data_IF_857476946581
#
_entry.id   IF_857476946581
#
_cell.length_a   1.000
_cell.length_b   1.000
_cell.length_c   1.000
_cell.angle_alpha   90.00
_cell.angle_beta   90.00
_cell.angle_gamma   90.00
#
_symmetry.space_group_name_H-M   'P 1'
#
loop_
_entity.id
_entity.type
_entity.pdbx_description
1 polymer ?
#
# COMPACT_ATOMS: atom_id res chain seq x y z
N UNK A 1 -66.28 48.04 24.58
CA UNK A 1 -66.51 46.30 23.80
C UNK A 1 -65.26 46.41 23.23
N UNK A 2 -64.07 45.79 24.03
CA UNK A 2 -63.43 44.65 24.39
C UNK A 2 -62.68 44.39 22.62
N UNK A 3 -61.55 44.22 23.17
CA UNK A 3 -60.20 44.52 21.81
C UNK A 3 -59.95 43.03 21.24
N UNK A 4 -59.22 42.70 20.48
CA UNK A 4 -58.78 41.54 20.16
C UNK A 4 -57.52 41.68 18.86
N UNK A 5 -56.56 41.47 19.52
CA UNK A 5 -55.22 41.31 18.97
C UNK A 5 -54.89 39.84 18.68
N UNK A 6 -54.71 39.43 17.07
CA UNK A 6 -54.00 38.44 17.19
C UNK A 6 -52.18 38.32 17.05
N UNK A 7 -52.13 38.07 17.69
CA UNK A 7 -50.39 37.46 18.20
C UNK A 7 -50.34 36.87 17.04
N UNK A 8 -49.38 36.83 15.93
CA UNK A 8 -48.87 35.73 15.01
C UNK A 8 -47.34 35.45 15.63
N UNK A 9 -47.43 33.90 16.34
CA UNK A 9 -46.16 33.39 16.24
C UNK A 9 -45.64 32.72 15.62
N UNK A 10 -44.38 33.87 15.47
CA UNK A 10 -42.56 32.98 14.78
C UNK A 10 -42.56 31.85 15.42
N UNK A 11 -42.72 30.50 14.86
CA UNK A 11 -41.95 29.58 15.34
C UNK A 11 -40.92 29.26 14.44
N UNK A 12 -39.49 30.20 15.13
CA UNK A 12 -38.55 29.41 14.99
C UNK A 12 -38.06 27.87 14.68
N UNK A 13 -38.20 26.87 13.34
CA UNK A 13 -37.40 25.76 13.78
C UNK A 13 -36.10 26.15 13.34
N UNK A 14 -35.45 26.14 14.62
CA UNK A 14 -34.20 25.77 14.46
C UNK A 14 -33.78 24.28 14.35
N UNK A 15 -33.47 23.86 12.97
CA UNK A 15 -33.06 22.63 12.83
C UNK A 15 -32.06 22.47 13.39
N UNK A 16 -31.70 21.48 13.93
CA UNK A 16 -30.58 20.79 14.43
C UNK A 16 -29.68 20.21 13.05
N UNK A 17 -28.59 21.31 12.26
CA UNK A 17 -27.97 20.49 11.39
C UNK A 17 -26.98 19.18 11.97
N UNK A 18 -27.40 17.84 11.70
CA UNK A 18 -26.70 16.81 12.35
C UNK A 18 -25.22 17.11 11.79
N UNK A 19 -24.68 17.21 13.55
CA UNK A 19 -22.88 17.26 13.22
C UNK A 19 -22.93 15.99 12.50
N UNK A 20 -22.15 16.16 11.49
CA UNK A 20 -21.16 15.70 9.97
C UNK A 20 -20.15 14.69 11.47
N UNK A 21 -20.60 13.18 11.14
CA UNK A 21 -19.62 12.40 11.47
C UNK A 21 -18.15 12.39 11.22
N UNK A 22 -17.45 13.33 11.96
CA UNK A 22 -15.80 13.41 11.47
C UNK A 22 -15.41 12.23 10.71
N UNK A 23 -15.68 12.30 9.29
CA UNK A 23 -14.92 11.02 8.58
C UNK A 23 -13.83 10.64 9.72
N UNK A 24 -13.51 9.41 9.98
CA UNK A 24 -12.17 9.27 10.40
C UNK A 24 -10.78 9.02 9.65
N UNK A 25 -9.89 9.83 9.61
CA UNK A 25 -8.98 10.13 8.59
C UNK A 25 -8.32 9.27 8.43
N UNK A 26 -8.03 8.03 9.06
CA UNK A 26 -7.71 6.65 8.59
C UNK A 26 -8.57 6.02 7.81
N UNK A 27 -9.69 6.63 7.15
CA UNK A 27 -10.39 5.73 6.03
C UNK A 27 -10.71 6.73 4.47
N UNK A 28 -9.87 7.83 5.01
CA UNK A 28 -9.82 8.77 3.94
C UNK A 28 -8.69 8.95 2.62
N UNK A 29 -8.94 8.43 1.39
CA UNK A 29 -8.35 7.61 0.49
C UNK A 29 -8.10 9.21 -0.49
N UNK A 30 -6.81 9.29 -0.32
CA UNK A 30 -6.32 10.83 -1.29
C UNK A 30 -5.94 10.18 -2.71
N UNK A 31 -5.43 9.11 -2.53
CA UNK A 31 -4.97 8.29 -4.56
C UNK A 31 -5.70 6.92 -4.17
N UNK A 32 -6.14 5.94 -4.89
CA UNK A 32 -6.21 5.40 -5.52
C UNK A 32 -5.70 4.73 -6.73
N UNK A 33 -5.01 3.98 -7.06
CA UNK A 33 -4.54 3.30 -8.43
C UNK A 33 -4.93 2.36 -8.57
N UNK A 34 -5.97 1.19 -8.97
CA UNK A 34 -6.32 -0.10 -8.91
C UNK A 34 -6.02 -0.61 -10.47
N UNK A 35 -5.21 -1.34 -10.99
CA UNK A 35 -4.73 -1.91 -12.37
C UNK A 35 -5.02 -3.42 -12.41
N UNK A 36 -5.69 -4.11 -12.64
CA UNK A 36 -6.30 -5.10 -13.04
C UNK A 36 -6.63 -6.12 -14.31
N UNK A 37 -6.48 -7.05 -14.59
CA UNK A 37 -6.17 -8.04 -15.74
C UNK A 37 -6.64 -9.87 -14.83
N UNK A 38 -7.04 -10.58 -16.18
CA UNK A 38 -7.56 -12.25 -15.36
C UNK A 38 -6.00 -12.43 -14.99
N UNK A 39 -4.92 -12.83 -15.17
CA UNK A 39 -3.55 -13.03 -14.75
C UNK A 39 -3.18 -12.39 -13.26
N UNK A 40 -3.56 -11.00 -13.04
CA UNK A 40 -2.91 -10.53 -12.07
C UNK A 40 -3.81 -9.28 -11.33
N UNK A 41 -3.76 -8.52 -10.49
CA UNK A 41 -3.67 -7.04 -9.91
C UNK A 41 -2.84 -6.89 -8.82
N UNK A 42 -3.11 -5.23 -9.03
CA UNK A 42 -2.40 -4.21 -8.51
C UNK A 42 -3.38 -3.11 -8.00
N UNK A 43 -3.29 -2.68 -6.58
CA UNK A 43 -3.73 -1.79 -6.00
C UNK A 43 -3.01 -0.67 -5.50
N UNK A 44 -2.72 0.08 -5.45
CA UNK A 44 -1.83 0.81 -4.46
C UNK A 44 -2.64 2.72 -3.70
N UNK A 45 -2.58 2.52 -2.65
CA UNK A 45 -3.70 3.47 -1.77
C UNK A 45 -2.95 4.33 -0.87
N UNK A 46 -3.33 5.55 -1.22
CA UNK A 46 -2.93 6.41 -0.60
C UNK A 46 -3.88 7.18 0.73
N UNK A 47 -3.67 6.80 1.86
CA UNK A 47 -4.32 7.33 3.05
C UNK A 47 -4.46 9.19 3.48
N UNK A 48 -5.20 9.59 3.65
CA UNK A 48 -4.62 10.83 4.93
C UNK A 48 -4.18 10.89 5.65
N UNK A 49 -3.56 9.77 6.48
CA UNK A 49 -3.49 9.61 7.35
C UNK A 49 -1.73 9.13 7.56
N UNK A 50 -1.55 9.15 6.12
CA UNK A 50 0.03 9.12 5.74
C UNK A 50 0.02 7.32 5.62
N UNK A 51 -0.66 6.38 5.53
CA UNK A 51 -0.29 5.12 5.31
C UNK A 51 -0.25 4.68 3.74
N UNK A 52 0.10 4.27 3.61
CA UNK A 52 0.21 3.62 1.78
C UNK A 52 0.21 2.19 1.78
N UNK A 53 -1.04 1.91 1.37
CA UNK A 53 -0.72 0.41 1.16
C UNK A 53 -0.95 0.16 -0.17
N UNK A 54 0.01 -1.39 -0.73
CA UNK A 54 -0.05 -2.11 -1.84
C UNK A 54 -0.54 -3.44 -2.16
N UNK A 55 -1.16 -3.68 -2.65
CA UNK A 55 -1.68 -5.31 -2.61
C UNK A 55 -1.47 -5.58 -4.36
N UNK A 56 -0.85 -6.71 -3.90
CA UNK A 56 -0.14 -7.24 -5.36
C UNK A 56 -0.72 -8.73 -5.72
N UNK A 57 -0.74 -9.55 -6.90
CA UNK A 57 -0.58 -11.03 -6.77
C UNK A 57 -1.81 -11.14 -8.10
N UNK A 58 -1.56 -12.70 -7.90
CA UNK A 58 -2.87 -12.99 -8.59
C UNK A 58 -4.33 -13.11 -8.05
N UNK A 59 -5.20 -13.01 -9.14
CA UNK A 59 -6.62 -12.01 -8.41
C UNK A 59 -7.19 -13.53 -7.22
N UNK A 60 -7.42 -12.67 -6.08
CA UNK A 60 -7.63 -13.39 -5.22
C UNK A 60 -6.71 -14.10 -3.78
N UNK A 61 -5.55 -14.05 -4.49
CA UNK A 61 -4.20 -14.35 -3.66
C UNK A 61 -3.43 -13.13 -3.47
N UNK A 62 -3.86 -11.52 -3.41
CA UNK A 62 -2.95 -11.05 -3.31
C UNK A 62 -2.37 -10.61 -1.84
N UNK A 63 -0.97 -10.46 -2.11
CA UNK A 63 0.02 -10.07 -1.09
C UNK A 63 -0.22 -8.63 -0.34
N UNK A 64 -0.34 -8.07 0.81
CA UNK A 64 -0.73 -6.77 1.26
C UNK A 64 0.90 -6.63 1.54
N UNK A 65 0.81 -5.39 1.58
CA UNK A 65 2.55 -4.56 1.96
C UNK A 65 1.52 -2.83 2.65
N UNK A 66 2.42 -3.18 3.36
CA UNK A 66 1.74 -1.75 4.08
C UNK A 66 3.07 -0.27 4.45
N UNK A 67 3.55 0.34 3.59
CA UNK A 67 4.20 1.44 4.50
C UNK A 67 3.43 2.39 4.84
N UNK A 68 4.29 3.81 5.48
CA UNK A 68 4.27 4.89 6.47
C UNK A 68 4.62 5.81 5.88
N UNK A 69 4.45 6.91 5.68
CA UNK A 69 5.06 8.07 5.29
C UNK A 69 4.56 9.19 6.60
N UNK A 70 5.78 10.85 6.63
CA UNK A 70 5.28 11.47 7.49
C UNK A 70 4.59 12.70 7.05
N UNK A 71 3.81 13.16 8.26
CA UNK A 71 2.46 14.28 7.38
C UNK A 71 3.27 15.79 6.29
N UNK A 72 4.53 15.72 6.39
CA UNK A 72 5.31 16.91 5.59
C UNK A 72 5.42 16.20 3.98
N UNK A 73 5.69 14.60 3.92
CA UNK A 73 5.74 13.57 2.77
C UNK A 73 4.34 13.84 2.16
N UNK A 74 3.31 13.47 2.91
CA UNK A 74 1.86 14.02 2.62
C UNK A 74 1.93 14.79 1.77
N UNK A 75 2.10 15.65 2.41
CA UNK A 75 2.13 17.51 1.70
C UNK A 75 2.68 17.40 0.55
N UNK A 76 3.53 16.57 0.39
CA UNK A 76 4.59 17.09 -0.90
C UNK A 76 4.00 16.23 -1.87
N UNK A 77 3.05 14.83 -1.62
CA UNK A 77 2.92 14.28 -2.44
C UNK A 77 1.25 14.79 -3.27
N UNK A 78 0.64 15.79 -2.06
CA UNK A 78 -0.30 16.45 -2.28
C UNK A 78 -0.21 17.37 -3.43
N UNK A 79 0.79 18.11 -2.95
CA UNK A 79 0.87 19.12 -3.66
C UNK A 79 1.62 18.76 -5.10
N UNK A 80 2.66 17.55 -5.55
CA UNK A 80 3.00 17.17 -6.71
C UNK A 80 1.98 16.48 -7.71
N UNK A 81 0.82 15.89 -6.74
CA UNK A 81 -0.40 15.71 -7.07
C UNK A 81 -1.39 16.62 -8.16
N UNK A 82 -1.27 17.80 -7.49
CA UNK A 82 -2.08 18.95 -7.82
C UNK A 82 -1.60 19.41 -8.73
N UNK A 83 -0.38 19.55 -8.97
CA UNK A 83 0.12 20.43 -9.75
C UNK A 83 -0.03 19.84 -11.38
N UNK A 84 -0.34 19.11 -12.34
CA UNK A 84 -0.33 18.64 -13.53
C UNK A 84 -1.52 19.02 -13.87
N UNK A 85 -1.87 19.71 -14.92
CA UNK A 85 -3.13 20.19 -15.45
C UNK A 85 -4.18 19.44 -16.20
N UNK A 86 -5.06 18.45 -15.24
CA UNK A 86 -6.09 17.27 -15.96
C UNK A 86 -7.30 17.97 -16.88
N UNK A 87 -7.34 18.86 -16.77
CA UNK A 87 -8.76 19.99 -17.83
C UNK A 87 -8.85 19.29 -19.47
N UNK A 88 -7.43 18.64 -19.74
CA UNK A 88 -8.15 17.96 -21.16
C UNK A 88 -7.58 16.61 -21.13
N UNK A 89 -7.41 15.80 -20.01
CA UNK A 89 -7.57 14.88 -19.73
C UNK A 89 -8.85 13.69 -19.49
N UNK A 90 -8.82 12.88 -20.51
CA UNK A 90 -10.81 12.40 -20.65
C UNK A 90 -11.06 11.43 -19.31
N UNK A 91 -11.22 11.63 -18.25
CA UNK A 91 -11.61 11.13 -17.10
C UNK A 91 -12.64 9.68 -17.66
N UNK A 92 -13.35 10.33 -18.23
CA UNK A 92 -14.39 9.13 -18.50
C UNK A 92 -14.26 7.93 -20.05
N UNK A 93 -13.01 8.23 -20.56
CA UNK A 93 -12.31 6.88 -21.47
C UNK A 93 -12.92 5.66 -20.97
N UNK A 94 -13.27 4.77 -22.34
CA UNK A 94 -13.41 3.47 -21.62
C UNK A 94 -11.87 2.96 -21.90
N UNK A 95 -11.43 2.02 -20.71
CA UNK A 95 -9.84 1.59 -20.59
C UNK A 95 -9.90 0.59 -21.60
N UNK A 96 -8.55 0.39 -22.49
CA UNK A 96 -8.42 -0.38 -23.60
C UNK A 96 -8.56 -1.74 -22.58
N UNK A 97 -9.47 -3.12 -23.05
CA UNK A 97 -9.75 -3.92 -22.63
C UNK A 97 -8.90 -5.40 -23.93
N UNK A 98 -8.43 -6.35 -22.42
CA UNK A 98 -7.99 -7.75 -23.76
C UNK A 98 -7.14 -8.46 -22.68
N UNK A 99 -7.19 -10.10 -22.70
CA UNK A 99 -7.18 -11.20 -21.67
C UNK A 99 -5.98 -10.61 -20.77
N UNK A 100 -4.58 -9.55 -21.79
CA UNK A 100 -3.45 -9.17 -21.37
C UNK A 100 -3.24 -8.14 -20.91
N UNK A 101 -4.40 -6.76 -21.14
CA UNK A 101 -4.04 -5.76 -20.59
C UNK A 101 -4.93 -5.10 -19.69
N UNK A 102 -3.91 -4.62 -18.53
CA UNK A 102 -4.01 -4.37 -17.06
C UNK A 102 -4.86 -3.11 -17.63
N UNK A 103 -6.35 -3.45 -16.96
CA UNK A 103 -7.20 -2.26 -17.44
C UNK A 103 -7.16 -1.41 -15.66
N UNK A 104 -7.03 0.23 -15.45
CA UNK A 104 -6.45 0.70 -14.23
C UNK A 104 -7.37 1.69 -14.02
N UNK A 105 -7.92 1.93 -12.91
CA UNK A 105 -8.43 2.76 -12.43
C UNK A 105 -7.46 3.92 -11.66
N UNK A 106 -7.90 5.45 -11.39
CA UNK A 106 -7.56 5.93 -11.22
C UNK A 106 -8.35 6.84 -10.14
N UNK A 107 -8.30 7.07 -9.12
CA UNK A 107 -9.30 7.54 -8.80
C UNK A 107 -8.71 9.20 -6.78
N UNK A 108 -8.38 9.99 -7.55
CA UNK A 108 -7.91 10.95 -6.57
C UNK A 108 -9.04 11.99 -5.25
N UNK A 109 -8.80 12.08 -4.74
CA UNK A 109 -9.47 13.03 -3.62
C UNK A 109 -8.77 13.42 -3.36
N UNK A 110 -8.15 15.45 -3.83
CA UNK A 110 -7.39 16.02 -2.96
C UNK A 110 -8.01 16.95 -2.04
N UNK A 111 -7.59 17.34 -1.14
CA UNK A 111 -8.43 18.59 -0.54
C UNK A 111 -8.66 20.16 -0.92
N UNK A 112 -9.83 20.30 -1.03
CA UNK A 112 -10.27 21.40 -1.93
C UNK A 112 -10.39 21.46 -3.13
N UNK A 113 -10.52 20.16 -3.67
CA UNK A 113 -10.95 19.65 -5.04
C UNK A 113 -11.73 18.68 -5.61
N UNK A 114 -12.75 18.56 -6.20
CA UNK A 114 -13.42 17.66 -6.91
C UNK A 114 -12.52 16.31 -6.57
N UNK A 115 -13.31 15.00 -6.37
CA UNK A 115 -12.77 13.97 -6.85
C UNK A 115 -12.96 13.82 -8.16
N UNK A 116 -11.42 12.99 -8.83
CA UNK A 116 -11.42 12.59 -9.83
C UNK A 116 -11.45 11.02 -10.23
N UNK A 117 -12.13 10.80 -11.36
CA UNK A 117 -11.65 9.49 -11.59
C UNK A 117 -11.20 9.23 -13.12
N UNK A 118 -9.92 8.44 -13.31
CA UNK A 118 -9.33 8.39 -15.01
C UNK A 118 -9.34 6.77 -14.70
N UNK A 119 -9.54 6.49 -16.50
CA UNK A 119 -9.54 5.19 -16.68
C UNK A 119 -8.45 5.03 -17.65
N UNK A 120 -7.35 4.11 -18.05
CA UNK A 120 -6.36 3.69 -18.83
C UNK A 120 -5.51 2.22 -19.10
N UNK A 121 -5.15 2.09 -19.54
CA UNK A 121 -4.70 1.20 -19.87
C UNK A 121 -3.31 1.23 -19.37
N UNK A 122 -2.21 0.13 -18.39
CA UNK A 122 -1.21 0.55 -18.10
C UNK A 122 -0.25 0.73 -18.88
N UNK A 123 -0.12 -0.26 -20.06
CA UNK A 123 0.67 -0.27 -21.29
C UNK A 123 0.66 0.91 -22.03
N UNK A 124 -0.62 1.46 -22.21
CA UNK A 124 -0.87 2.62 -23.06
C UNK A 124 -0.09 3.96 -23.32
N UNK A 125 0.03 4.45 -23.91
CA UNK A 125 0.00 6.67 -24.33
C UNK A 125 -1.06 7.07 -23.19
N UNK A 126 -0.04 8.47 -23.19
CA UNK A 126 -0.69 8.93 -22.05
C UNK A 126 -0.74 9.98 -22.20
N UNK A 127 -1.71 10.74 -22.25
CA UNK A 127 -0.97 12.38 -21.52
C UNK A 127 0.02 12.85 -21.54
N UNK A 128 0.91 13.77 -21.62
CA UNK A 128 1.76 14.34 -20.45
C UNK A 128 1.16 14.36 -19.01
N UNK A 129 -0.43 15.22 -18.64
CA UNK A 129 -0.76 15.01 -17.58
C UNK A 129 -0.84 14.48 -16.72
N UNK A 130 -1.77 13.28 -17.43
CA UNK A 130 -1.53 11.87 -16.70
C UNK A 130 -0.33 10.78 -16.59
N UNK A 131 0.32 11.34 -17.55
CA UNK A 131 1.91 10.49 -17.34
C UNK A 131 2.99 11.19 -15.91
N UNK A 132 2.50 12.14 -16.27
CA UNK A 132 3.01 12.93 -14.73
C UNK A 132 2.44 12.52 -13.47
N UNK A 133 0.81 12.28 -13.11
CA UNK A 133 0.59 12.09 -12.27
C UNK A 133 0.19 10.83 -11.68
N UNK A 134 0.86 9.48 -12.82
CA UNK A 134 1.29 8.27 -12.77
C UNK A 134 2.50 8.31 -11.84
N UNK A 135 3.28 9.26 -12.48
CA UNK A 135 5.03 9.24 -11.93
C UNK A 135 4.79 9.30 -10.33
N UNK A 136 3.94 10.23 -9.89
CA UNK A 136 3.72 10.46 -7.99
C UNK A 136 3.34 8.86 -7.76
N UNK A 137 2.52 8.50 -8.27
CA UNK A 137 1.83 7.13 -7.89
C UNK A 137 2.39 6.08 -7.81
N UNK A 138 3.65 5.80 -8.91
CA UNK A 138 4.55 5.23 -8.37
C UNK A 138 5.42 5.54 -6.94
N UNK A 139 6.19 6.73 -7.48
CA UNK A 139 6.69 7.51 -5.89
C UNK A 139 6.04 6.51 -5.20
N UNK A 140 4.81 6.69 -4.35
CA UNK A 140 4.00 6.45 -3.43
C UNK A 140 3.92 4.98 -2.88
N UNK A 141 3.79 4.04 -4.49
CA UNK A 141 3.73 2.82 -4.54
C UNK A 141 5.18 2.49 -4.02
N UNK A 142 6.49 3.22 -4.17
CA UNK A 142 8.02 2.54 -4.07
C UNK A 142 7.76 2.81 -2.08
N UNK A 143 7.19 3.38 -1.28
CA UNK A 143 7.26 3.73 -0.04
C UNK A 143 6.78 2.23 0.54
N UNK A 144 5.42 1.51 -0.05
CA UNK A 144 4.94 0.64 0.40
C UNK A 144 5.80 -0.67 -0.13
N UNK A 145 6.66 -0.70 -1.52
CA UNK A 145 7.10 -1.65 -1.82
C UNK A 145 8.37 -2.15 -0.84
N UNK A 146 9.01 -0.86 -0.29
CA UNK A 146 10.26 -0.62 0.51
C UNK A 146 10.01 -1.38 1.96
N UNK A 147 8.59 -1.09 1.96
CA UNK A 147 8.58 -1.48 3.49
C UNK A 147 8.84 -2.81 4.00
N UNK A 148 9.21 -3.59 4.69
CA UNK A 148 9.22 -4.64 4.94
C UNK A 148 8.12 -5.53 5.65
N UNK A 149 8.10 -6.49 4.59
CA UNK A 149 6.49 -7.25 4.92
C UNK A 149 7.02 -8.04 6.20
N UNK A 150 5.42 -8.22 6.47
CA UNK A 150 5.41 -9.09 7.66
C UNK A 150 6.18 -10.60 7.23
N UNK A 151 6.78 -11.21 8.19
CA UNK A 151 7.97 -11.91 8.25
C UNK A 151 9.07 -12.10 7.54
N UNK A 152 9.17 -10.73 7.08
CA UNK A 152 10.96 -10.35 6.45
C UNK A 152 11.94 -10.43 7.44
N UNK A 153 12.98 -10.79 7.00
CA UNK A 153 14.29 -10.87 7.64
C UNK A 153 14.21 -9.16 8.55
N UNK A 154 14.38 -9.08 10.04
CA UNK A 154 14.46 -8.07 10.34
C UNK A 154 15.78 -7.46 10.04
N UNK A 155 16.06 -6.17 9.76
CA UNK A 155 17.10 -5.09 9.62
C UNK A 155 18.22 -5.56 10.25
N UNK A 156 18.13 -5.77 11.67
CA UNK A 156 19.28 -6.39 12.79
C UNK A 156 18.88 -7.34 12.79
N UNK A 157 18.35 -8.80 11.97
CA UNK A 157 18.23 -9.94 12.23
C UNK A 157 19.55 -10.70 12.80
N UNK A 158 19.78 -11.01 13.89
CA UNK A 158 20.16 -12.14 14.82
C UNK A 158 19.87 -13.23 14.77
N UNK A 159 20.93 -14.32 14.05
CA UNK A 159 20.20 -15.90 13.82
C UNK A 159 20.69 -16.50 14.86
N UNK A 160 19.36 -16.85 15.06
CA UNK A 160 19.34 -18.22 16.13
C UNK A 160 19.24 -19.54 16.19
N UNK A 161 19.72 -20.75 17.10
CA UNK A 161 18.92 -21.83 16.85
C UNK A 161 18.01 -22.57 17.10
N UNK A 162 17.26 -22.81 15.97
CA UNK A 162 16.07 -22.74 16.02
C UNK A 162 15.10 -22.09 15.00
N UNK A 163 16.14 -20.88 14.76
CA UNK A 163 14.89 -19.65 13.72
C UNK A 163 15.07 -20.78 12.57
N UNK A 164 13.63 -20.75 11.91
CA UNK A 164 13.05 -21.15 10.66
C UNK A 164 12.70 -20.02 9.04
N UNK A 165 14.18 -20.36 8.67
CA UNK A 165 13.98 -18.93 7.31
C UNK A 165 13.28 -19.47 5.84
N UNK A 166 13.36 -18.52 4.93
CA UNK A 166 12.67 -18.48 4.07
C UNK A 166 14.15 -18.03 3.44
N UNK A 167 14.34 -18.75 1.87
CA UNK A 167 15.07 -18.46 0.55
C UNK A 167 14.32 -17.47 -0.10
N UNK A 168 15.04 -17.18 -0.87
CA UNK A 168 14.32 -16.00 -2.38
C UNK A 168 13.19 -17.19 -3.43
N UNK A 169 13.78 -18.44 -2.94
CA UNK A 169 13.53 -19.63 -4.22
C UNK A 169 12.51 -20.62 -3.37
N UNK A 170 11.75 -20.09 -1.85
CA UNK A 170 10.93 -20.39 -1.39
C UNK A 170 10.94 -21.93 -0.53
N UNK A 171 12.34 -22.18 -0.90
CA UNK A 171 12.95 -22.91 0.12
C UNK A 171 13.58 -22.95 1.75
N UNK A 172 13.01 -23.54 2.69
CA UNK A 172 13.06 -23.39 3.94
C UNK A 172 14.40 -24.43 4.78
N UNK A 173 14.91 -23.41 6.06
CA UNK A 173 15.87 -23.90 6.46
C UNK A 173 16.21 -23.57 7.72
N UNK A 174 16.26 -24.60 8.65
CA UNK A 174 16.56 -24.29 10.23
C UNK A 174 18.10 -24.09 10.29
N UNK A 175 18.16 -23.09 11.49
CA UNK A 175 19.77 -22.69 11.89
C UNK A 175 19.31 -23.39 12.93
N UNK A 176 20.51 -24.61 12.86
CA UNK A 176 21.28 -25.53 13.59
C UNK A 176 22.11 -25.24 14.59
N UNK A 177 22.97 -24.56 14.34
CA UNK A 177 24.61 -24.32 14.74
C UNK A 177 25.25 -22.97 14.24
N UNK A 178 26.23 -23.18 14.92
CA UNK A 178 27.28 -21.91 14.55
C UNK A 178 28.26 -22.36 14.36
N UNK A 179 29.75 -21.71 13.32
CA UNK A 179 30.69 -21.92 13.44
C UNK A 179 31.78 -21.84 14.23
N UNK A 180 32.53 -22.86 14.61
CA UNK A 180 33.29 -22.79 15.79
C UNK A 180 34.00 -21.40 15.76
N UNK A 181 34.13 -20.63 15.14
CA UNK A 181 34.52 -19.03 14.92
C UNK A 181 33.50 -18.08 15.22
N UNK A 182 32.23 -18.35 15.10
CA UNK A 182 31.17 -17.73 14.98
C UNK A 182 30.63 -16.43 13.66
N UNK A 183 31.30 -16.90 13.16
CA UNK A 183 31.49 -16.00 11.42
C UNK A 183 30.90 -16.76 10.27
N UNK A 184 30.11 -18.26 10.56
CA UNK A 184 29.09 -18.50 9.57
C UNK A 184 27.76 -18.94 11.15
N UNK A 185 27.15 -19.50 9.75
CA UNK A 185 25.64 -20.14 10.51
C UNK A 185 25.43 -21.30 9.30
N UNK A 186 25.17 -22.81 10.12
CA UNK A 186 25.29 -23.72 9.85
C UNK A 186 23.50 -23.93 9.33
N UNK A 187 22.83 -23.96 8.40
CA UNK A 187 21.38 -24.59 8.22
C UNK A 187 21.18 -26.22 8.06
N UNK A 188 20.06 -26.09 8.02
CA UNK A 188 19.47 -27.96 7.33
C UNK A 188 17.93 -27.64 7.01
N UNK A 189 17.96 -27.75 6.03
CA UNK A 189 16.00 -27.92 5.20
C UNK A 189 15.83 -28.89 6.13
N UNK A 190 14.61 -28.65 6.55
CA UNK A 190 13.28 -30.21 6.83
C UNK A 190 12.47 -30.42 6.00
N UNK A 191 12.94 -30.28 4.68
CA UNK A 191 12.15 -30.35 3.28
C UNK A 191 13.10 -31.57 2.83
N UNK A 192 14.20 -31.34 3.07
CA UNK A 192 15.04 -32.25 2.27
C UNK A 192 16.65 -32.27 2.94
N UNK A 193 17.22 -33.61 2.82
CA UNK A 193 18.58 -33.80 3.09
C UNK A 193 20.17 -32.96 2.82
N UNK A 194 19.52 -31.38 2.99
CA UNK A 194 20.45 -30.34 2.61
C UNK A 194 20.92 -29.33 3.55
N UNK A 195 22.31 -29.37 3.80
CA UNK A 195 22.75 -28.69 5.15
C UNK A 195 23.75 -27.57 3.82
N UNK A 196 23.40 -26.32 4.91
CA UNK A 196 24.43 -25.31 3.92
C UNK A 196 24.85 -23.84 5.06
N UNK A 197 26.52 -24.00 4.69
CA UNK A 197 27.22 -22.59 5.36
C UNK A 197 26.81 -21.54 4.68
N UNK A 198 26.33 -20.81 5.56
CA UNK A 198 26.27 -19.21 5.19
C UNK A 198 26.91 -18.40 6.08
N UNK A 199 27.96 -17.28 5.48
CA UNK A 199 28.56 -16.27 6.38
C UNK A 199 27.46 -15.56 7.48
N UNK A 200 27.26 -15.30 8.28
CA UNK A 200 26.48 -14.33 9.32
C UNK A 200 26.43 -13.08 8.60
N UNK A 201 26.88 -12.29 8.32
CA UNK A 201 27.18 -11.28 7.55
C UNK A 201 26.05 -11.31 5.89
N UNK A 202 26.33 -12.27 5.53
CA UNK A 202 25.63 -12.84 4.20
C UNK A 202 24.21 -13.32 4.15
N UNK A 203 23.99 -13.38 5.03
CA UNK A 203 22.46 -14.50 5.60
C UNK A 203 21.12 -13.56 5.17
N UNK A 204 20.95 -12.65 5.29
CA UNK A 204 19.90 -11.48 4.80
C UNK A 204 20.14 -11.19 2.80
N UNK A 205 21.35 -11.98 2.57
CA UNK A 205 21.63 -11.93 1.18
C UNK A 205 20.57 -13.47 0.52
N UNK A 206 20.58 -14.45 1.53
CA UNK A 206 20.27 -15.44 0.83
C UNK A 206 19.00 -15.80 1.30
N UNK A 207 18.59 -15.22 2.92
CA UNK A 207 16.98 -15.03 3.61
C UNK A 207 16.54 -14.11 3.21
N UNK A 208 15.43 -13.80 2.60
CA UNK A 208 14.24 -13.07 3.22
C UNK A 208 13.45 -13.07 4.04
N UNK A 209 13.03 -14.39 4.75
CA UNK A 209 11.91 -13.90 5.69
C UNK A 209 12.68 -15.10 6.76
N UNK A 210 11.69 -14.57 7.94
CA UNK A 210 12.00 -15.44 9.21
C UNK A 210 10.48 -15.95 9.64
N UNK A 211 10.21 -17.40 9.03
CA UNK A 211 8.94 -18.06 9.13
C UNK A 211 8.55 -18.71 10.81
N UNK A 212 9.33 -18.71 11.43
CA UNK A 212 9.34 -19.49 13.08
C UNK A 212 10.65 -18.95 14.02
N UNK A 213 10.57 -18.44 15.03
CA UNK A 213 11.75 -18.97 15.86
C UNK A 213 11.04 -19.61 17.30
N UNK A 214 11.91 -20.52 17.38
CA UNK A 214 11.40 -21.72 18.80
C UNK A 214 12.45 -20.74 20.10
N UNK A 215 11.20 -20.23 20.61
CA UNK A 215 12.17 -19.82 22.05
C UNK A 215 12.76 -21.06 22.63
N UNK A 216 14.12 -20.84 22.72
CA UNK A 216 14.60 -22.25 23.82
C UNK A 216 13.89 -22.27 25.03
N UNK A 217 13.23 -23.63 25.09
CA UNK A 217 12.80 -23.91 26.42
C UNK A 217 14.01 -24.90 26.84
#
# INVERSE_FOLDING_TARGET
MTPRAAALALLVLAGMLPAGAAEDPRSVILVREDCSSTIGRREVTLFANGTVRLREGAPGQEAMRLGEVGAEEVAAFLRRLAEPDLSETDADGEAPGGTWVEACVLELALPEQASRRFRFGRYASHSLALSSLLSVVRDIEAVAATAVREGDLPVRYEPRPGDLLERADGLRFEVIAFTADGLGVELSSPDQPLTIYVPRDDLRTFFVRLLARRDGS
#
